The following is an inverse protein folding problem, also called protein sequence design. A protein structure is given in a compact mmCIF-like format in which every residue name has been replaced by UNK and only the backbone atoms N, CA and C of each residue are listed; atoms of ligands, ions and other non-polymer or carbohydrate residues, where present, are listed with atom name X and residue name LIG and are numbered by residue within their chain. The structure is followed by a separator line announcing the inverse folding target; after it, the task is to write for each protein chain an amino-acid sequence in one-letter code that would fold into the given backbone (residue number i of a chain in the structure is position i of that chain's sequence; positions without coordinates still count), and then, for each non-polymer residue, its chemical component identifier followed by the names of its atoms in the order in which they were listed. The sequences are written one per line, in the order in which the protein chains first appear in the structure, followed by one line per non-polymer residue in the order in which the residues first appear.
data_IF_127032348557
#
_entry.id   IF_127032348557
#
_cell.length_a   1.000
_cell.length_b   1.000
_cell.length_c   1.000
_cell.angle_alpha   90.00
_cell.angle_beta   90.00
_cell.angle_gamma   90.00
#
_symmetry.space_group_name_H-M   'P 1'
#
loop_
_entity.id
_entity.type
_entity.pdbx_description
1 polymer ?
#
# COMPACT_ATOMS: atom_id res chain seq x y z
N UNK A 1 -11.36 11.12 27.29
CA UNK A 1 -11.88 11.33 26.03
C UNK A 1 -10.64 10.75 25.08
N UNK A 2 -10.94 9.20 24.11
CA UNK A 2 -9.59 9.16 23.13
C UNK A 2 -9.31 10.40 22.53
N UNK A 3 -7.71 10.61 22.10
CA UNK A 3 -7.76 11.62 21.46
C UNK A 3 -6.42 10.97 20.38
N UNK A 4 -6.33 10.02 19.99
CA UNK A 4 -5.42 9.07 18.74
C UNK A 4 -6.90 8.35 18.63
N UNK A 5 -6.73 7.33 17.23
CA UNK A 5 -7.55 6.56 17.22
C UNK A 5 -6.98 5.52 15.93
N UNK A 6 -7.31 4.40 15.73
CA UNK A 6 -6.55 3.55 14.43
C UNK A 6 -8.14 2.85 14.46
N UNK A 7 -8.31 2.79 12.95
CA UNK A 7 -9.45 1.65 12.83
C UNK A 7 -8.62 0.86 11.24
N UNK A 8 -8.73 -0.51 11.36
CA UNK A 8 -8.76 -1.32 9.74
C UNK A 8 -9.97 -1.90 9.55
N UNK A 9 -9.85 -2.25 8.13
CA UNK A 9 -10.40 -3.64 7.66
C UNK A 9 -9.47 -5.09 8.14
N UNK A 10 -8.98 -4.56 8.65
CA UNK A 10 -7.74 -5.88 9.31
C UNK A 10 -7.22 -5.96 10.58
N UNK A 11 -8.16 -6.83 11.27
CA UNK A 11 -7.86 -7.00 13.22
C UNK A 11 -6.38 -6.85 13.29
N UNK A 12 -5.43 -7.77 13.17
CA UNK A 12 -4.11 -7.38 13.35
C UNK A 12 -3.38 -5.97 12.98
N UNK A 13 -3.97 -6.00 12.11
CA UNK A 13 -3.04 -4.72 11.43
C UNK A 13 -3.97 -3.60 12.48
N UNK A 14 -5.12 -3.38 12.55
CA UNK A 14 -5.14 -2.64 13.38
C UNK A 14 -4.49 -2.67 15.25
N UNK A 15 -4.49 -3.69 15.24
CA UNK A 15 -3.73 -3.98 16.57
C UNK A 15 -2.35 -3.22 16.94
N UNK A 16 -1.89 -3.23 16.03
CA UNK A 16 -0.23 -3.11 15.38
C UNK A 16 -0.26 -1.48 15.58
N UNK A 17 -1.55 -1.09 14.80
CA UNK A 17 -1.56 0.69 14.58
C UNK A 17 -1.91 1.29 15.78
N UNK A 18 -2.86 0.54 16.68
CA UNK A 18 -3.37 1.48 18.03
C UNK A 18 -1.98 1.19 18.58
N UNK A 19 -1.21 0.40 19.24
CA UNK A 19 -0.38 -0.19 19.68
C UNK A 19 1.08 1.04 19.65
N UNK A 20 0.96 1.28 18.23
CA UNK A 20 1.99 2.42 17.60
C UNK A 20 1.76 3.61 17.68
N UNK A 21 0.39 4.23 17.78
CA UNK A 21 -0.34 5.69 18.57
C UNK A 21 -0.40 5.85 20.11
N UNK A 22 -0.33 4.51 20.69
CA UNK A 22 -0.28 4.55 21.92
C UNK A 22 1.25 4.77 22.45
N UNK A 23 2.33 4.11 22.04
CA UNK A 23 3.62 4.51 21.87
C UNK A 23 4.00 6.23 21.70
N UNK A 24 2.95 6.70 21.13
CA UNK A 24 3.36 8.25 20.87
C UNK A 24 3.77 8.35 19.13
N UNK A 25 3.34 7.24 18.02
CA UNK A 25 3.77 7.99 17.04
C UNK A 25 2.66 8.61 16.57
N UNK A 26 2.88 9.17 15.35
CA UNK A 26 2.14 9.68 14.54
C UNK A 26 0.92 8.75 13.93
N UNK A 27 -0.12 9.57 13.10
CA UNK A 27 -0.89 8.78 12.19
C UNK A 27 -0.47 8.11 11.27
N UNK A 28 0.57 8.78 10.86
CA UNK A 28 1.44 8.30 9.67
C UNK A 28 2.18 6.92 10.05
N UNK A 29 3.08 6.94 11.16
CA UNK A 29 3.54 6.07 11.54
C UNK A 29 2.84 4.53 12.24
N UNK A 30 1.90 4.85 12.45
CA UNK A 30 0.47 3.96 12.67
C UNK A 30 -0.06 2.96 11.85
N UNK A 31 -0.12 3.75 10.39
CA UNK A 31 -0.99 3.24 8.95
C UNK A 31 0.47 2.24 8.52
N UNK A 32 1.22 2.28 8.53
CA UNK A 32 2.76 1.85 7.95
C UNK A 32 2.68 1.39 8.95
N UNK A 33 3.19 0.49 10.50
CA UNK A 33 2.83 -0.12 11.21
C UNK A 33 2.13 -1.28 11.32
N UNK A 34 0.41 -0.94 11.05
CA UNK A 34 -0.17 -1.70 10.62
C UNK A 34 -0.16 -2.48 9.39
N UNK A 35 0.24 -1.45 8.30
CA UNK A 35 0.32 -2.31 7.14
C UNK A 35 1.80 -3.12 6.98
N UNK A 36 3.08 -2.97 7.51
CA UNK A 36 3.86 -3.71 7.87
C UNK A 36 3.33 -5.08 8.87
N UNK A 37 2.56 -4.61 9.57
CA UNK A 37 2.23 -5.86 10.61
C UNK A 37 1.42 -6.67 10.02
N UNK A 38 0.53 -6.36 9.03
CA UNK A 38 -0.19 -7.58 7.96
C UNK A 38 0.76 -8.46 7.44
N UNK A 39 1.87 -7.80 6.44
CA UNK A 39 2.94 -8.18 5.31
C UNK A 39 3.63 -9.25 6.20
N UNK A 40 3.73 -8.88 7.82
CA UNK A 40 4.57 -9.98 8.46
C UNK A 40 3.62 -11.10 9.05
N UNK A 41 2.11 -11.13 8.92
CA UNK A 41 1.46 -12.28 8.27
C UNK A 41 1.03 -13.29 7.48
N UNK A 42 0.93 -12.38 6.09
CA UNK A 42 1.16 -13.08 4.70
C UNK A 42 1.81 -12.99 4.31
N UNK A 43 1.91 -13.36 3.19
CA UNK A 43 3.06 -13.03 2.07
C UNK A 43 2.84 -12.27 0.78
N UNK A 44 1.95 -12.20 0.71
CA UNK A 44 1.15 -11.04 -0.64
C UNK A 44 1.21 -9.47 -0.05
N UNK A 45 1.02 -9.20 1.03
CA UNK A 45 0.73 -7.36 1.01
C UNK A 45 2.13 -6.53 0.74
N UNK A 46 2.90 -7.06 1.24
CA UNK A 46 4.77 -6.76 1.21
C UNK A 46 4.55 -6.15 0.06
N UNK A 47 4.44 -6.64 -0.80
CA UNK A 47 5.12 -5.89 -2.68
C UNK A 47 3.59 -5.54 -3.43
N UNK A 48 2.66 -5.75 -2.54
CA UNK A 48 1.45 -5.10 -3.04
C UNK A 48 1.27 -3.94 -3.40
N UNK A 49 0.17 -3.54 -3.92
CA UNK A 49 -0.26 -1.94 -4.15
C UNK A 49 -0.22 -1.38 -3.33
N UNK A 50 0.09 -0.49 -2.95
CA UNK A 50 0.21 0.61 -1.77
C UNK A 50 -0.52 1.97 -1.97
N UNK A 51 -1.67 2.21 -1.98
CA UNK A 51 -2.49 3.74 -2.26
C UNK A 51 -2.19 4.40 -0.47
N UNK A 52 -1.84 5.72 -0.36
CA UNK A 52 -1.87 6.54 1.52
C UNK A 52 -1.89 7.98 1.10
N UNK A 53 -2.63 7.98 1.64
CA UNK A 53 -3.75 9.52 2.16
C UNK A 53 -2.83 9.84 3.11
N UNK A 54 -2.39 11.17 3.30
CA UNK A 54 -2.10 11.51 4.63
C UNK A 54 -1.95 13.59 4.55
N UNK A 55 -2.68 14.10 5.65
CA UNK A 55 -3.24 15.38 6.00
C UNK A 55 -2.89 16.15 7.02
N UNK A 56 -3.12 17.15 7.39
CA UNK A 56 -3.46 17.59 8.85
C UNK A 56 -3.26 19.38 8.65
N UNK A 57 -4.25 20.09 9.78
CA UNK A 57 -3.18 21.35 9.47
C UNK A 57 -1.68 22.00 9.43
N UNK A 58 -2.03 22.78 8.28
CA UNK A 58 -0.88 23.65 7.65
C UNK A 58 0.09 23.06 6.85
N UNK A 59 -0.22 21.21 6.46
CA UNK A 59 0.72 19.88 5.63
C UNK A 59 -0.27 20.01 4.32
N UNK A 60 -1.26 20.51 4.02
CA UNK A 60 -2.31 20.27 2.52
C UNK A 60 -2.75 18.70 3.17
N UNK A 61 -3.26 17.91 1.93
CA UNK A 61 -3.44 16.40 1.77
C UNK A 61 -2.12 16.24 0.52
N UNK A 62 -1.80 15.50 0.93
CA UNK A 62 -0.49 14.26 0.41
C UNK A 62 -0.78 13.34 -0.50
N UNK A 63 -0.69 12.52 -1.41
CA UNK A 63 -1.26 11.35 -1.86
C UNK A 63 0.47 10.52 -2.03
N UNK A 64 0.39 9.43 -1.64
CA UNK A 64 1.28 8.52 -2.55
C UNK A 64 1.20 7.29 -2.67
N UNK A 65 1.50 7.20 -3.99
CA UNK A 65 1.74 6.48 -5.09
C UNK A 65 2.37 5.03 -4.90
N UNK A 66 2.03 3.75 -4.91
CA UNK A 66 2.99 2.79 -4.30
C UNK A 66 2.53 1.51 -5.24
N UNK A 67 1.29 2.02 -6.51
CA UNK A 67 0.86 0.94 -7.27
C UNK A 67 2.20 0.07 -7.68
N UNK A 68 1.22 -1.27 -7.99
CA UNK A 68 2.32 -1.90 -9.13
C UNK A 68 2.45 -1.09 -10.07
N UNK A 69 3.46 -1.47 -11.09
CA UNK A 69 4.21 -1.54 -12.33
C UNK A 69 4.00 -2.67 -13.79
N UNK A 70 3.94 -2.19 -14.44
CA UNK A 70 3.69 -3.24 -15.55
C UNK A 70 5.53 -3.07 -15.69
N UNK A 71 5.72 -4.72 -15.94
CA UNK A 71 7.15 -5.05 -16.01
C UNK A 71 8.05 -4.75 -17.26
N UNK A 72 8.97 -5.02 -17.40
CA UNK A 72 9.92 -4.73 -18.43
C UNK A 72 10.43 -3.86 -19.04
N UNK A 73 10.80 -2.86 -17.78
CA UNK A 73 11.95 -1.84 -18.15
C UNK A 73 13.29 -1.85 -18.43
N UNK A 74 14.07 -1.51 -19.53
CA UNK A 74 15.20 -1.54 -20.31
C UNK A 74 14.97 -2.96 -20.72
N UNK A 75 14.10 -3.61 -20.80
CA UNK A 75 14.08 -5.18 -21.06
C UNK A 75 13.65 -5.01 -22.56
N UNK A 76 14.95 -6.61 -23.25
CA UNK A 76 14.64 -6.63 -24.81
C UNK A 76 12.72 -6.94 -25.28
N UNK A 77 12.39 -6.37 -25.79
CA UNK A 77 10.90 -6.97 -26.09
C UNK A 77 10.60 -8.06 -26.36
N UNK A 78 9.94 -8.57 -25.81
CA UNK A 78 9.75 -9.87 -25.58
C UNK A 78 9.39 -10.65 -26.92
N UNK A 79 8.65 -11.53 -27.19
CA UNK A 79 7.87 -12.57 -28.34
C UNK A 79 6.63 -12.69 -27.67
N UNK A 80 5.57 -11.97 -28.23
CA UNK A 80 4.23 -12.60 -27.33
C UNK A 80 3.82 -13.58 -27.22
N UNK A 81 3.33 -13.83 -26.80
CA UNK A 81 2.48 -15.86 -26.06
C UNK A 81 1.38 -15.41 -27.26
N UNK A 82 1.80 -17.53 -27.78
CA UNK A 82 0.82 -17.61 -28.81
C UNK A 82 -0.31 -18.47 -28.17
N UNK A 83 -0.01 -19.07 -27.04
CA UNK A 83 -1.09 -19.92 -26.39
C UNK A 83 -2.07 -18.87 -25.77
N UNK A 84 -3.22 -19.72 -25.37
CA UNK A 84 -4.51 -19.15 -24.98
C UNK A 84 -4.22 -18.59 -23.53
N UNK A 85 -3.42 -19.29 -22.80
CA UNK A 85 -3.38 -19.39 -20.95
C UNK A 85 -1.37 -19.00 -21.05
N UNK A 86 -1.13 -17.72 -20.97
CA UNK A 86 0.42 -17.35 -20.54
C UNK A 86 0.53 -17.89 -19.26
N UNK A 87 1.62 -18.06 -18.77
CA UNK A 87 2.36 -18.53 -17.42
C UNK A 87 2.15 -17.29 -16.10
N UNK A 88 2.10 -18.18 -15.24
CA UNK A 88 1.64 -17.51 -13.90
C UNK A 88 2.48 -16.21 -13.93
N UNK A 89 3.80 -16.28 -13.92
CA UNK A 89 4.91 -15.58 -13.87
C UNK A 89 5.16 -14.36 -15.16
N UNK A 90 4.67 -14.29 -16.23
CA UNK A 90 3.95 -13.49 -16.62
C UNK A 90 3.22 -12.20 -16.35
N UNK A 91 2.23 -12.45 -15.26
CA UNK A 91 1.51 -11.39 -14.32
C UNK A 91 2.17 -10.89 -13.46
N UNK A 92 3.32 -11.18 -12.88
CA UNK A 92 3.86 -10.72 -11.83
C UNK A 92 4.17 -8.95 -12.90
N UNK A 93 3.89 -8.40 -11.56
CA UNK A 93 3.94 -7.01 -11.81
C UNK A 93 5.43 -6.57 -10.68
N UNK A 94 5.83 -5.39 -11.25
CA UNK A 94 6.65 -4.86 -10.49
C UNK A 94 6.32 -3.91 -9.39
N UNK A 95 6.91 -4.01 -7.81
CA UNK A 95 6.37 -3.94 -6.87
C UNK A 95 7.11 -2.05 -6.51
N UNK A 96 5.56 -1.54 -6.11
CA UNK A 96 5.73 -0.12 -5.67
C UNK A 96 5.79 0.48 -4.60
N UNK A 97 5.25 -0.47 -3.14
CA UNK A 97 4.84 -0.22 -1.84
C UNK A 97 5.78 0.22 -1.25
N UNK A 98 7.35 -0.32 -0.98
CA UNK A 98 8.21 0.09 -0.38
C UNK A 98 8.84 1.66 -1.04
N UNK A 99 8.46 1.50 -2.11
CA UNK A 99 9.18 2.61 -2.41
C UNK A 99 7.98 4.30 -2.08
N UNK A 100 6.72 4.68 -2.01
CA UNK A 100 6.03 4.81 -1.56
C UNK A 100 6.01 5.51 0.14
N UNK A 101 6.29 3.85 0.55
CA UNK A 101 6.54 3.86 1.66
C UNK A 101 7.66 5.08 2.59
N UNK A 102 8.54 4.69 1.97
CA UNK A 102 10.27 5.20 2.05
C UNK A 102 9.68 6.86 1.98
N UNK A 103 9.38 7.16 1.18
CA UNK A 103 8.99 8.74 0.91
C UNK A 103 7.96 9.15 1.34
N UNK A 104 6.96 8.78 2.36
CA UNK A 104 5.97 9.16 2.82
C UNK A 104 6.50 9.06 4.19
N UNK A 105 7.29 8.52 4.85
CA UNK A 105 8.42 7.98 5.87
C UNK A 105 9.31 9.72 6.27
N UNK A 106 9.56 10.08 5.12
CA UNK A 106 10.32 11.26 5.39
C UNK A 106 10.13 12.28 5.53
N UNK A 107 8.45 12.45 5.82
CA UNK A 107 7.74 13.76 6.21
C UNK A 107 7.96 13.60 7.74
N UNK A 108 8.08 12.75 8.70
CA UNK A 108 7.93 12.54 10.20
C UNK A 108 9.26 12.72 10.63
N UNK A 109 10.53 12.97 10.20
CA UNK A 109 11.56 13.04 10.34
C UNK A 109 12.27 12.36 12.15
N UNK A 110 12.40 10.85 11.83
CA UNK A 110 13.03 10.71 12.74
C UNK A 110 12.43 9.19 12.79
N UNK A 111 11.77 8.53 12.35
CA UNK A 111 10.96 7.07 12.26
C UNK A 111 11.79 6.35 10.84
N UNK A 112 12.49 5.10 10.67
CA UNK A 112 12.56 4.48 9.52
C UNK A 112 11.69 3.63 9.10
N UNK A 113 11.88 2.85 8.04
CA UNK A 113 11.09 1.81 7.82
C UNK A 113 10.88 0.60 8.13
N UNK A 114 12.32 0.53 8.52
CA UNK A 114 12.32 -0.25 9.47
C UNK A 114 11.91 -0.22 10.81
N UNK A 115 12.24 0.67 11.80
CA UNK A 115 11.68 0.71 12.84
C UNK A 115 10.03 0.53 13.02
N UNK A 116 9.30 1.28 11.80
CA UNK A 116 7.60 0.84 11.85
C UNK A 116 7.43 -0.72 11.82
N UNK A 117 8.64 -1.34 10.96
CA UNK A 117 8.41 -3.08 10.09
C UNK A 117 8.62 -3.40 11.63
N UNK A 118 9.08 -3.60 12.58
CA UNK A 118 9.55 -3.70 13.58
C UNK A 118 8.55 -5.43 14.41
N UNK A 119 7.22 -4.58 14.60
CA UNK A 119 6.10 -5.58 15.05
C UNK A 119 5.56 -6.61 13.82
N UNK A 120 5.99 -6.48 12.52
CA UNK A 120 5.78 -7.25 11.51
C UNK A 120 6.87 -8.15 11.15
N UNK A 121 7.87 -8.27 11.36
CA UNK A 121 9.09 -9.07 11.12
C UNK A 121 9.14 -10.13 12.70
N UNK A 122 8.67 -9.41 13.75
CA UNK A 122 8.13 -10.13 15.08
C UNK A 122 7.32 -11.22 14.96
N UNK A 123 6.30 -10.52 14.15
CA UNK A 123 4.70 -11.36 13.97
C UNK A 123 5.34 -12.76 12.84
N UNK A 124 6.26 -12.75 11.81
CA UNK A 124 6.70 -13.19 10.86
C UNK A 124 7.47 -14.41 11.46
N UNK A 125 8.32 -13.66 12.63
CA UNK A 125 8.93 -14.66 12.91
C UNK A 125 8.37 -15.45 14.31
N UNK A 126 7.18 -15.15 14.45
CA UNK A 126 6.16 -16.21 15.93
C UNK A 126 5.63 -17.20 14.97
N UNK A 127 4.93 -16.64 13.46
CA UNK A 127 4.67 -17.57 12.90
C UNK A 127 5.47 -19.02 12.17
N UNK A 128 6.48 -18.59 12.57
CA UNK A 128 7.31 -19.45 11.59
C UNK A 128 8.36 -18.96 10.30
N UNK A 129 7.74 -17.84 9.65
CA UNK A 129 8.05 -16.95 8.31
C UNK A 129 9.43 -16.78 8.30
N UNK A 130 10.65 -17.19 8.66
CA UNK A 130 11.52 -17.03 9.29
C UNK A 130 11.91 -16.49 7.94
N UNK A 131 12.19 -16.78 6.77
CA UNK A 131 12.59 -16.12 5.58
C UNK A 131 11.92 -14.67 4.83
N UNK A 132 10.99 -14.33 5.76
CA UNK A 132 9.81 -13.23 5.43
C UNK A 132 10.46 -12.52 6.32
N UNK A 133 10.83 -12.82 7.66
CA UNK A 133 11.32 -12.06 8.33
C UNK A 133 13.08 -11.07 8.25
N UNK A 134 13.46 -11.78 7.50
CA UNK A 134 14.89 -11.86 7.50
C UNK A 134 14.88 -11.19 5.89
N UNK A 135 14.07 -11.27 4.94
CA UNK A 135 13.53 -10.32 3.83
C UNK A 135 13.18 -8.57 4.17
N UNK A 136 12.35 -9.06 5.10
CA UNK A 136 11.71 -7.61 5.53
C UNK A 136 12.64 -6.84 6.32
N UNK A 137 13.66 -7.32 7.26
CA UNK A 137 14.69 -6.76 8.26
C UNK A 137 15.81 -6.10 6.75
N UNK A 138 15.90 -7.20 5.84
CA UNK A 138 17.03 -6.56 5.02
C UNK A 138 16.36 -5.43 3.88
N UNK A 139 15.24 -5.40 3.59
CA UNK A 139 14.72 -4.79 2.42
C UNK A 139 14.20 -3.28 3.26
N UNK A 140 13.44 -3.31 4.71
CA UNK A 140 13.21 -2.51 5.20
C UNK A 140 14.04 -1.56 6.05
N UNK A 141 15.64 -2.08 6.04
CA UNK A 141 16.83 -1.82 6.78
C UNK A 141 17.31 -0.42 5.42
N UNK A 142 17.04 -0.89 4.03
CA UNK A 142 17.42 -0.61 2.93
C UNK A 142 16.97 0.57 2.75
N UNK A 143 15.88 0.78 2.93
CA UNK A 143 14.70 1.08 2.92
C UNK A 143 14.04 1.26 0.96
N UNK A 144 14.04 2.55 0.15
CA UNK A 144 14.18 2.55 -0.96
C UNK A 144 15.27 2.08 -2.15
N UNK A 145 16.06 1.65 -1.28
CA UNK A 145 17.01 0.88 -2.32
C UNK A 145 17.11 -0.63 -1.65
N UNK A 146 15.95 -1.30 -0.93
CA UNK A 146 15.98 -2.68 -0.56
C UNK A 146 15.89 -3.90 -1.69
N UNK A 147 15.04 -3.62 -2.72
CA UNK A 147 14.99 -3.92 -3.91
C UNK A 147 16.21 -4.31 -4.72
N UNK A 148 17.09 -3.11 -4.41
CA UNK A 148 18.17 -3.28 -5.27
C UNK A 148 19.40 -4.34 -5.19
N UNK A 149 19.34 -5.14 -3.81
CA UNK A 149 20.42 -5.80 -3.03
C UNK A 149 20.16 -7.11 -4.12
N UNK A 150 21.58 -7.65 -4.50
CA UNK A 150 21.58 -8.27 -5.64
C UNK A 150 21.30 -9.71 -4.85
N UNK A 151 21.38 -10.38 -3.64
CA UNK A 151 20.40 -11.46 -3.60
C UNK A 151 19.19 -11.39 -3.67
N UNK A 152 18.32 -9.99 -3.57
CA UNK A 152 17.48 -9.63 -3.80
C UNK A 152 17.10 -9.80 -5.33
N UNK A 153 17.61 -9.10 -6.11
CA UNK A 153 16.85 -9.16 -7.48
C UNK A 153 16.78 -10.41 -8.45
N UNK A 154 18.26 -11.20 -7.86
CA UNK A 154 18.24 -12.71 -8.62
C UNK A 154 17.63 -13.63 -8.06
N UNK A 155 16.61 -13.37 -6.64
CA UNK A 155 15.50 -14.24 -6.67
C UNK A 155 14.18 -13.66 -6.90
N UNK A 156 13.70 -12.66 -7.25
CA UNK A 156 13.20 -11.80 -7.92
C UNK A 156 12.97 -12.15 -9.55
N UNK A 157 14.04 -12.13 -10.27
CA UNK A 157 14.76 -12.71 -11.55
C UNK A 157 13.99 -13.90 -11.83
N UNK A 158 14.62 -14.74 -10.78
CA UNK A 158 14.51 -16.31 -11.03
C UNK A 158 13.12 -17.22 -10.86
N UNK A 159 11.96 -15.85 -9.83
CA UNK A 159 10.81 -16.25 -10.02
C UNK A 159 10.02 -15.58 -11.33
N UNK A 160 10.30 -14.58 -11.47
CA UNK A 160 9.53 -13.49 -12.57
C UNK A 160 10.18 -12.83 -13.59
N UNK A 161 11.59 -13.06 -13.89
CA UNK A 161 11.99 -12.71 -15.33
C UNK A 161 11.96 -13.46 -16.27
N UNK A 162 12.74 -13.31 -17.43
CA UNK A 162 12.60 -13.87 -18.58
C UNK A 162 12.77 -15.23 -18.88
N UNK A 163 13.48 -15.96 -17.72
CA UNK A 163 13.84 -17.27 -17.99
C UNK A 163 12.60 -18.20 -17.09
N UNK A 164 11.94 -17.11 -16.21
CA UNK A 164 10.65 -17.80 -15.87
C UNK A 164 9.76 -18.01 -16.22
N UNK A 165 9.38 -17.59 -17.88
CA UNK A 165 8.54 -16.92 -18.75
C UNK A 165 7.91 -15.32 -18.46
N UNK A 166 8.17 -14.94 -17.53
CA UNK A 166 7.73 -13.51 -16.79
C UNK A 166 8.47 -12.42 -17.74
N UNK A 167 8.23 -11.12 -17.35
CA UNK A 167 8.95 -10.03 -17.98
C UNK A 167 9.72 -8.89 -17.02
N UNK A 168 9.76 -9.48 -15.47
CA UNK A 168 10.50 -8.58 -14.61
C UNK A 168 11.57 -7.86 -15.16
N UNK A 169 12.50 -7.51 -14.69
CA UNK A 169 13.71 -6.56 -15.36
C UNK A 169 14.47 -6.10 -13.87
N UNK A 170 16.19 -6.02 -14.15
CA UNK A 170 16.52 -5.41 -12.81
C UNK A 170 16.17 -4.21 -12.61
N UNK A 171 15.99 -3.22 -13.80
CA UNK A 171 15.59 -1.93 -14.06
C UNK A 171 14.23 -1.70 -13.28
N UNK A 172 13.31 -2.74 -13.65
CA UNK A 172 11.71 -2.55 -12.35
C UNK A 172 11.99 -2.59 -10.90
N UNK A 173 13.02 -3.49 -10.53
CA UNK A 173 13.13 -3.16 -8.97
C UNK A 173 13.94 -1.78 -8.67
N UNK A 174 14.29 -0.68 -9.30
CA UNK A 174 14.52 0.22 -9.48
C UNK A 174 13.43 1.69 -9.08
N UNK A 175 13.32 2.42 -8.13
CA UNK A 175 12.91 3.33 -7.71
C UNK A 175 13.46 4.56 -8.78
N UNK A 176 12.95 4.31 -9.94
CA UNK A 176 12.75 5.29 -11.10
C UNK A 176 11.51 5.93 -11.39
N UNK A 177 10.35 5.79 -10.38
CA UNK A 177 9.26 7.14 -9.93
C UNK A 177 9.24 8.00 -8.75
N UNK A 178 8.23 9.03 -9.16
CA UNK A 178 8.63 10.07 -7.99
C UNK A 178 7.14 9.61 -7.49
N UNK A 179 7.16 9.41 -6.07
CA UNK A 179 5.81 8.44 -5.48
C UNK A 179 4.89 9.46 -5.02
N UNK A 180 5.28 10.58 -4.36
CA UNK A 180 4.81 12.04 -4.26
C UNK A 180 4.17 12.41 -5.29
N UNK A 181 2.35 12.73 -4.98
CA UNK A 181 1.56 13.48 -5.72
C UNK A 181 1.03 14.22 -4.66
N UNK A 182 0.44 15.49 -4.79
CA UNK A 182 -0.71 16.56 -4.30
C UNK A 182 -1.72 15.26 -4.53
N UNK A 183 -2.96 15.57 -3.16
CA UNK A 183 -3.80 14.76 -3.78
C UNK A 183 -4.60 15.83 -4.35
N UNK A 184 -5.81 14.87 -5.47
CA UNK A 184 -6.98 15.35 -5.70
C UNK A 184 -8.24 16.32 -4.52
N UNK A 185 -7.75 17.43 -4.72
CA UNK A 185 -9.06 18.10 -3.93
C UNK A 185 -10.31 18.45 -4.45
N UNK A 186 -11.42 18.24 -4.40
CA UNK A 186 -12.84 18.67 -4.60
C UNK A 186 -13.46 19.11 -3.59
N UNK A 187 -13.82 20.38 -3.81
CA UNK A 187 -14.37 21.42 -2.17
C UNK A 187 -13.88 20.85 -1.05
N UNK A 188 -14.45 20.05 0.07
CA UNK A 188 -13.64 20.14 1.30
C UNK A 188 -13.08 18.75 1.32
N UNK A 189 -12.97 17.90 0.26
CA UNK A 189 -12.30 16.07 -0.30
C UNK A 189 -11.04 16.02 -0.45
N UNK A 190 -10.35 15.91 -0.63
CA UNK A 190 -8.97 15.02 -0.30
C UNK A 190 -9.20 13.82 -0.81
N UNK A 191 -9.02 13.16 -1.91
CA UNK A 191 -8.88 11.90 -2.72
C UNK A 191 -7.31 11.65 -3.17
N UNK A 192 -6.89 10.13 -3.39
CA UNK A 192 -6.13 10.11 -4.05
C UNK A 192 -6.26 10.36 -5.76
N UNK A 193 -4.96 10.95 -6.44
CA UNK A 193 -5.33 11.20 -7.91
C UNK A 193 -5.59 10.62 -8.90
N UNK A 194 -5.22 8.93 -8.51
CA UNK A 194 -5.60 8.17 -9.57
C UNK A 194 -6.43 7.06 -8.83
N UNK A 195 -7.32 7.82 -8.14
CA UNK A 195 -8.26 6.85 -7.36
C UNK A 195 -9.24 6.27 -8.55
N UNK A 196 -9.64 4.87 -8.68
CA UNK A 196 -10.52 4.33 -9.80
C UNK A 196 -11.71 3.65 -9.01
N UNK A 197 -12.53 3.52 -9.91
CA UNK A 197 -13.65 2.78 -8.92
C UNK A 197 -13.53 1.38 -9.48
N UNK A 198 -13.90 0.48 -8.06
CA UNK A 198 -13.78 -0.96 -8.34
C UNK A 198 -14.93 -1.69 -9.80
N UNK A 199 -15.89 -1.17 -9.45
CA UNK A 199 -16.81 -1.25 -10.82
C UNK A 199 -16.24 -1.02 -12.11
N UNK A 200 -15.26 -0.31 -12.27
CA UNK A 200 -14.05 -0.33 -13.88
C UNK A 200 -13.29 -1.42 -13.74
N UNK A 201 -12.81 -1.69 -12.85
CA UNK A 201 -11.64 -2.67 -12.98
C UNK A 201 -11.84 -4.32 -13.10
N UNK A 202 -11.17 -5.59 -13.69
CA UNK A 202 -11.39 -6.66 -13.43
C UNK A 202 -10.44 -6.97 -12.70
N UNK A 203 -10.47 -7.52 -11.50
CA UNK A 203 -9.53 -7.87 -10.86
C UNK A 203 -9.22 -9.38 -10.59
N UNK A 204 -8.20 -9.86 -9.94
CA UNK A 204 -7.39 -10.98 -9.81
C UNK A 204 -9.00 -11.82 -8.65
N UNK A 205 -8.93 -12.85 -8.90
CA UNK A 205 -9.98 -13.65 -7.84
C UNK A 205 -9.25 -13.87 -6.46
N UNK A 206 -9.53 -13.63 -5.37
CA UNK A 206 -9.19 -13.67 -4.23
C UNK A 206 -8.16 -12.90 -3.38
N UNK A 207 -7.76 -11.70 -4.78
CA UNK A 207 -7.65 -10.40 -4.18
C UNK A 207 -8.14 -9.54 -3.17
N UNK A 208 -7.52 -9.19 -2.18
CA UNK A 208 -8.79 -8.45 -1.17
C UNK A 208 -7.97 -7.43 -0.58
N UNK A 209 -8.69 -6.13 -0.64
CA UNK A 209 -8.46 -4.86 -0.48
C UNK A 209 -8.77 -4.63 1.25
N UNK A 210 -7.99 -4.43 2.05
CA UNK A 210 -7.67 -3.97 3.43
C UNK A 210 -7.58 -2.15 3.47
N UNK A 211 -8.17 -1.67 3.95
CA UNK A 211 -7.68 -0.08 4.80
C UNK A 211 -7.57 0.07 6.33
N UNK A 212 -6.09 0.84 6.48
CA UNK A 212 -6.52 1.45 7.88
C UNK A 212 -6.25 2.93 8.01
N UNK A 213 -7.02 3.54 8.56
CA UNK A 213 -7.07 4.59 9.44
C UNK A 213 -6.56 5.37 10.53
N UNK A 214 -5.84 6.27 10.83
CA UNK A 214 -5.48 7.02 11.80
C UNK A 214 -5.56 8.29 12.00
N UNK A 215 -5.85 8.88 13.16
CA UNK A 215 -5.89 10.07 14.03
C UNK A 215 -5.03 10.50 15.02
N UNK A 216 -3.94 11.38 14.71
CA UNK A 216 -2.71 11.43 16.09
C UNK A 216 -3.40 12.30 16.95
N UNK A 217 -2.66 12.43 18.16
CA UNK A 217 -2.99 13.47 19.21
C UNK A 217 -2.72 14.93 18.70
N UNK A 218 -2.21 14.79 17.51
CA UNK A 218 -1.99 16.97 17.10
C UNK A 218 -2.78 16.79 15.88
N UNK A 219 -3.64 16.25 15.50
CA UNK A 219 -4.74 16.13 14.69
C UNK A 219 -3.95 15.97 12.74
N UNK A 220 -2.74 14.66 13.37
CA UNK A 220 -2.73 14.63 11.47
C UNK A 220 -3.39 13.27 11.29
N UNK A 221 -4.10 13.10 10.16
CA UNK A 221 -4.50 12.12 9.52
C UNK A 221 -3.84 11.32 8.75
N UNK A 222 -4.07 9.83 8.26
CA UNK A 222 -3.53 9.32 7.63
C UNK A 222 -4.37 8.19 7.41
N UNK A 223 -4.63 7.62 5.76
CA UNK A 223 -5.02 6.64 5.26
C UNK A 223 -3.91 5.52 4.21
N UNK A 224 -4.27 4.32 4.53
CA UNK A 224 -3.45 3.48 3.73
C UNK A 224 -4.31 2.19 3.11
N UNK A 225 -4.31 1.98 1.87
CA UNK A 225 -5.10 1.05 1.00
C UNK A 225 -3.70 0.30 0.61
N UNK A 226 -4.07 -1.58 1.02
CA UNK A 226 -3.36 -2.19 0.35
C UNK A 226 -4.35 -3.46 -0.21
N UNK A 227 -3.32 -4.32 -0.60
CA UNK A 227 -3.90 -5.77 -1.27
C UNK A 227 -3.31 -6.81 -0.64
N UNK A 228 -3.91 -8.02 -0.41
CA UNK A 228 -3.50 -9.37 -0.02
C UNK A 228 -4.45 -10.16 -0.92
N UNK A 229 -3.71 -11.25 -2.04
CA UNK A 229 -4.35 -12.28 -2.72
C UNK A 229 -3.26 -12.58 -3.42
N UNK A 230 -3.95 -13.51 -4.73
CA UNK A 230 -2.17 -14.01 -5.29
C UNK A 230 -1.43 -13.60 -5.89
N UNK A 231 -0.72 -14.02 -5.95
CA UNK A 231 0.89 -13.48 -6.39
C UNK A 231 1.67 -14.85 -6.95
N UNK A 232 2.97 -14.02 -7.47
CA UNK A 232 4.15 -14.88 -7.89
C UNK A 232 5.13 -15.65 -7.18
N UNK A 233 5.22 -16.58 -6.39
CA UNK A 233 5.82 -16.73 -5.03
C UNK A 233 7.26 -16.66 -5.72
N UNK A 234 8.19 -15.62 -4.66
CA UNK A 234 9.68 -15.97 -4.32
C UNK A 234 9.78 -16.52 -3.11
N UNK A 235 9.89 -17.94 -3.56
CA UNK A 235 9.83 -18.96 -2.29
C UNK A 235 11.00 -18.74 -1.57
N UNK A 236 12.48 -18.60 -2.28
CA UNK A 236 13.26 -17.68 -1.07
C UNK A 236 13.38 -17.18 0.08
N UNK A 237 11.90 -16.13 -0.14
CA UNK A 237 12.14 -14.99 0.75
C UNK A 237 10.68 -15.29 1.32
N UNK A 238 9.85 -16.44 1.38
CA UNK A 238 8.32 -16.53 1.57
C UNK A 238 7.26 -16.01 1.26
N UNK A 239 7.66 -14.93 0.05
CA UNK A 239 6.81 -13.64 -0.19
C UNK A 239 6.29 -13.89 -1.66
N UNK A 240 5.03 -13.17 -2.31
CA UNK A 240 4.99 -13.02 -3.28
C UNK A 240 4.57 -11.68 -3.96
N UNK A 241 4.98 -11.77 -5.49
CA UNK A 241 5.22 -10.59 -6.25
C UNK A 241 3.46 -10.64 -6.87
N UNK A 242 2.63 -8.77 -6.51
CA UNK A 242 1.83 -9.29 -7.24
C UNK A 242 1.01 -9.73 -8.63
N UNK A 243 -0.01 -10.47 -8.18
CA UNK A 243 0.31 -10.86 -10.21
C UNK A 243 -0.68 -10.03 -10.73
N UNK A 244 -0.57 -9.15 -10.90
CA UNK A 244 -1.80 -7.77 -11.46
C UNK A 244 -1.20 -7.43 -12.75
N UNK A 245 -0.08 -7.54 -13.72
CA UNK A 245 0.40 -7.20 -14.73
C UNK A 245 -0.21 -7.84 -15.69
N UNK A 246 -0.29 -7.10 -17.09
CA UNK A 246 -0.87 -7.61 -18.38
C UNK A 246 0.36 -8.67 -18.96
N UNK A 247 0.07 -10.36 -19.34
CA UNK A 247 1.03 -10.52 -19.99
C UNK A 247 0.95 -9.88 -21.78
N UNK A 248 2.08 -10.40 -21.96
CA UNK A 248 2.39 -9.72 -23.50
C UNK A 248 2.25 -10.60 -24.67
N UNK A 249 1.00 -10.64 -25.15
CA UNK A 249 0.79 -11.67 -26.20
C UNK A 249 0.27 -10.99 -27.73
N UNK A 250 0.43 -12.02 -28.42
CA UNK A 250 0.75 -11.52 -30.06
C UNK A 250 -0.59 -10.86 -30.10
N UNK A 251 -0.16 -9.98 -31.83
CA UNK A 251 -1.24 -9.45 -32.08
C UNK A 251 -1.90 -7.76 -30.89
N UNK A 252 -1.89 -8.39 -29.75
CA UNK A 252 -2.34 -6.98 -28.83
C UNK A 252 -1.57 -6.33 -28.64
N UNK A 253 -2.13 -5.06 -28.58
CA UNK A 253 -1.28 -4.15 -28.03
C UNK A 253 -0.50 -3.84 -26.80
N UNK A 254 0.51 -4.10 -26.58
CA UNK A 254 1.63 -4.43 -25.09
C UNK A 254 1.20 -2.91 -24.23
N UNK A 255 1.05 -3.60 -22.89
CA UNK A 255 1.28 -1.97 -21.86
C UNK A 255 2.72 -1.90 -21.79
N UNK A 256 2.89 -0.67 -21.87
CA UNK A 256 3.75 0.52 -21.81
C UNK A 256 5.06 -0.03 -20.51
N UNK A 257 6.09 -0.23 -20.27
CA UNK A 257 6.75 -1.03 -18.92
C UNK A 257 6.80 0.25 -18.09
N UNK A 258 7.00 0.31 -16.13
CA UNK A 258 6.85 1.36 -15.14
C UNK A 258 5.61 1.58 -15.70
N UNK A 259 4.61 1.68 -16.56
CA UNK A 259 2.56 2.24 -16.15
C UNK A 259 2.23 1.86 -15.10
N UNK A 260 1.80 2.55 -14.10
CA UNK A 260 1.06 2.14 -13.10
C UNK A 260 -0.15 1.18 -13.52
N UNK A 261 -0.21 0.30 -12.62
CA UNK A 261 -1.29 -0.70 -12.76
C UNK A 261 -2.64 -0.20 -11.97
N UNK A 262 -3.77 0.24 -12.46
CA UNK A 262 -4.77 0.62 -12.19
C UNK A 262 -5.47 -0.69 -10.96
N UNK A 263 -5.93 -0.05 -9.51
CA UNK A 263 -6.62 -0.60 -8.51
C UNK A 263 -7.35 0.07 -7.70
N UNK A 264 -8.40 -0.57 -7.12
CA UNK A 264 -9.61 0.59 -6.24
C UNK A 264 -9.07 0.56 -5.29
N UNK A 265 -8.32 2.01 -5.11
CA UNK A 265 -7.78 2.61 -3.90
C UNK A 265 -8.52 4.03 -3.19
N UNK A 266 -9.66 3.15 -2.50
CA UNK A 266 -10.70 4.36 -2.39
C UNK A 266 -10.02 5.27 -0.56
N UNK A 267 -9.60 5.98 -0.13
CA UNK A 267 -9.03 6.71 0.11
C UNK A 267 -9.59 8.32 0.27
N UNK A 268 -10.15 8.88 1.45
CA UNK A 268 -10.81 10.05 1.64
C UNK A 268 -10.55 10.89 3.16
N UNK A 269 -9.94 11.87 2.87
CA UNK A 269 -9.78 13.32 3.86
C UNK A 269 -10.80 13.99 3.47
N UNK A 270 -11.28 14.47 4.92
CA UNK A 270 -12.68 15.60 4.80
C UNK A 270 -12.24 17.26 5.95
N UNK A 271 -11.91 18.21 4.90
CA UNK A 271 -12.01 19.58 6.08
C UNK A 271 -13.43 19.51 6.45
N UNK A 272 -13.12 20.36 8.08
CA UNK A 272 -14.41 20.20 8.23
C UNK A 272 -14.62 21.87 8.23
N UNK A 273 -15.88 22.53 8.65
CA UNK A 273 -16.22 24.19 8.48
C UNK A 273 -15.26 24.72 9.22
N UNK A 274 -14.75 24.53 10.19
CA UNK A 274 -14.13 25.50 10.87
C UNK A 274 -11.81 25.68 10.03
N UNK A 275 -11.59 25.04 9.01
CA UNK A 275 -11.02 24.93 7.85
C UNK A 275 -9.89 24.11 8.81
N UNK A 276 -9.61 22.91 8.05
CA UNK A 276 -8.39 21.66 8.33
C UNK A 276 -9.21 20.58 8.25
N UNK A 277 -8.39 19.71 7.88
CA UNK A 277 -8.92 18.08 8.26
C UNK A 277 -9.44 17.50 9.75
N UNK A 278 -10.73 16.97 9.45
CA UNK A 278 -11.02 16.69 10.98
C UNK A 278 -11.71 15.26 10.88
N UNK A 279 -11.87 14.45 9.13
CA UNK A 279 -12.43 13.34 9.64
C UNK A 279 -11.22 12.73 8.09
N UNK A 280 -11.53 11.07 7.93
CA UNK A 280 -10.37 10.49 7.50
C UNK A 280 -11.46 8.89 7.36
N UNK A 281 -11.24 8.79 6.13
CA UNK A 281 -12.37 7.60 5.67
C UNK A 281 -11.41 6.74 4.61
N UNK A 282 -11.83 5.07 4.80
CA UNK A 282 -11.06 4.15 3.78
C UNK A 282 -12.60 3.32 3.83
N UNK A 283 -12.46 2.26 2.40
CA UNK A 283 -13.20 1.37 1.94
C UNK A 283 -12.54 0.03 2.21
N UNK A 284 -12.88 -0.95 2.52
CA UNK A 284 -12.57 -2.28 2.34
C UNK A 284 -13.42 -3.08 1.44
N UNK A 285 -12.61 -4.77 0.94
CA UNK A 285 -13.02 -5.70 0.21
C UNK A 285 -14.01 -6.27 1.03
N UNK A 286 -14.06 -6.41 2.39
CA UNK A 286 -15.35 -7.36 3.05
C UNK A 286 -16.51 -6.54 2.63
N UNK A 287 -17.96 -6.62 2.21
CA UNK A 287 -18.87 -5.92 2.44
C UNK A 287 -18.99 -4.56 2.18
N UNK A 288 -18.49 -4.39 1.73
CA UNK A 288 -18.34 -2.74 1.86
C UNK A 288 -18.32 -1.99 3.25
N UNK A 289 -17.31 -2.77 3.50
CA UNK A 289 -16.76 -1.85 5.32
C UNK A 289 -16.29 -0.65 4.81
N UNK A 290 -16.81 0.23 5.38
CA UNK A 290 -16.41 1.46 4.98
C UNK A 290 -15.89 1.68 6.79
N UNK A 291 -14.48 2.35 7.14
CA UNK A 291 -14.12 2.95 7.98
C UNK A 291 -13.85 4.31 8.01
N UNK A 292 -14.36 5.07 9.68
CA UNK A 292 -13.98 6.91 9.40
C UNK A 292 -13.66 6.98 10.97
N UNK A 293 -12.85 8.27 10.94
CA UNK A 293 -12.56 8.72 12.20
C UNK A 293 -12.90 10.42 11.59
N UNK A 294 -13.36 11.08 12.48
CA UNK A 294 -13.88 12.18 13.12
C UNK A 294 -12.76 12.71 14.65
N UNK A 295 -12.18 14.14 14.62
CA UNK A 295 -12.11 14.33 15.41
C UNK A 295 -12.55 16.31 15.73
N UNK A 296 -13.07 16.15 16.43
CA UNK A 296 -13.68 17.26 17.28
C UNK A 296 -12.56 18.27 17.87
N UNK A 297 -12.34 19.43 16.75
CA UNK A 297 -12.13 20.39 16.83
C UNK A 297 -11.12 21.14 18.48
N UNK A 298 -12.48 21.05 18.96
CA UNK A 298 -12.40 22.22 19.84
C UNK A 298 -12.08 21.45 21.51
N UNK A 299 -12.24 19.75 21.54
CA UNK A 299 -12.39 19.28 22.49
C UNK A 299 -10.89 18.15 21.92
N UNK A 300 -10.73 17.90 20.34
CA UNK A 300 -9.78 17.20 20.22
C UNK A 300 -10.21 15.75 20.41
N UNK A 301 -11.76 15.45 20.74
CA UNK A 301 -11.95 14.36 20.62
C UNK A 301 -12.21 13.41 19.41
N UNK A 302 -11.49 12.16 19.60
CA UNK A 302 -11.67 11.11 17.96
C UNK A 302 -12.61 10.66 18.44
N UNK A 303 -13.56 10.50 17.41
CA UNK A 303 -15.04 9.59 17.07
C UNK A 303 -14.59 8.74 16.25
N UNK A 304 -15.26 7.37 16.41
CA UNK A 304 -15.53 6.08 15.29
C UNK A 304 -17.10 6.80 14.65
N UNK A 305 -17.01 5.93 13.79
CA UNK A 305 -18.51 6.30 12.99
C UNK A 305 -18.61 5.20 12.14
N UNK A 306 -19.58 4.07 12.11
CA UNK A 306 -20.10 3.27 11.49
C UNK A 306 -21.34 3.64 10.20
N UNK A 307 -22.28 4.88 10.69
CA UNK A 307 -22.45 5.15 9.65
C UNK A 307 -22.31 6.17 8.92
N UNK A 308 -22.32 5.97 7.10
CA UNK A 308 -21.92 6.78 6.07
C UNK A 308 -23.16 7.17 5.57
N UNK A 309 -23.04 8.42 5.04
CA UNK A 309 -23.60 8.91 3.59
C UNK A 309 -23.11 8.66 2.10
N UNK A 310 -24.24 9.52 1.37
CA UNK A 310 -23.87 8.73 -0.18
C UNK A 310 -22.12 9.02 -0.56
N UNK A 311 -21.47 9.96 -0.23
CA UNK A 311 -20.81 10.38 -0.29
C UNK A 311 -19.56 9.10 0.73
N UNK A 312 -19.96 8.06 1.21
CA UNK A 312 -19.00 7.26 1.43
C UNK A 312 -18.30 8.17 2.71
N UNK A 313 -18.94 9.00 3.80
CA UNK A 313 -18.48 9.86 4.85
C UNK A 313 -19.06 9.90 6.41
N UNK A 314 -19.25 10.03 7.35
CA UNK A 314 -19.83 9.70 8.35
C UNK A 314 -21.08 10.64 8.28
N UNK A 315 -22.59 10.69 8.67
CA UNK A 315 -23.36 11.61 9.11
C UNK A 315 -22.60 12.67 10.00
N UNK A 316 -23.28 13.90 9.73
CA UNK A 316 -22.71 15.12 10.61
C UNK A 316 -23.41 15.13 11.79
#
# INVERSE_FOLDING_TARGET
MKRRAALSTHSEAQDAAEEALTEGGSALHAVITGFLFAAGLSPSPLLGPVGLLYGGVGHGAKAFDGRARQPGLDARRPRGFTNDEPPKEAYAAAPGSLAALTVALSYLGGKSLLACGRPGIQAAKRSGAAERARFMETALGAGGLGLKQPAIQRAFLAAAGPTAGGNLSAADLEMRFAPEHPARVSETLSTLPWAVSESSLSLPDGLRRHSIIAIDATGLLAALCFFDGPGVPVREFEIELPALASPVLRGVPRAKPGTPIDTPMELTLEEGDEGGWDRVAARGSAADVRIALSQDRRTRAVRVSSAFDERGLPPV
#
